data_IF_005978625515
#
_entry.id   IF_005978625515
#
_cell.length_a   1.000
_cell.length_b   1.000
_cell.length_c   1.000
_cell.angle_alpha   90.00
_cell.angle_beta   90.00
_cell.angle_gamma   90.00
#
_symmetry.space_group_name_H-M   'P 1'
#
loop_
_entity.id
_entity.type
_entity.pdbx_description
1 polymer ?
#
# COMPACT_ATOMS: atom_id res chain seq x y z
N UNK A 1 -4.97 16.00 -5.42
CA UNK A 1 -5.39 14.90 -4.88
C UNK A 1 -5.26 13.59 -4.89
N UNK A 2 -4.59 12.73 -4.34
CA UNK A 2 -4.18 11.35 -5.00
C UNK A 2 -4.68 10.03 -4.90
N UNK A 3 -6.42 10.48 -4.62
CA UNK A 3 -7.14 9.64 -4.03
C UNK A 3 -8.79 9.92 -5.15
N UNK A 4 -8.37 8.67 -5.69
CA UNK A 4 -10.17 7.98 -6.23
C UNK A 4 -11.30 7.61 -5.63
N UNK A 5 -12.51 8.82 -5.44
CA UNK A 5 -13.51 8.13 -4.84
C UNK A 5 -15.24 7.77 -5.85
N UNK A 6 -15.09 6.74 -5.66
CA UNK A 6 -16.25 6.03 -6.20
C UNK A 6 -17.85 6.96 -5.78
N UNK A 7 -18.47 7.63 -5.68
CA UNK A 7 -19.64 8.23 -4.87
C UNK A 7 -19.17 9.43 -3.93
N UNK A 8 -20.35 10.01 -3.79
CA UNK A 8 -20.34 11.02 -3.02
C UNK A 8 -20.71 10.86 -1.45
N UNK A 9 -21.82 9.24 -1.49
CA UNK A 9 -21.79 8.77 -0.43
C UNK A 9 -20.89 8.07 0.22
N UNK A 10 -19.68 7.49 -0.35
CA UNK A 10 -18.51 7.39 0.20
C UNK A 10 -17.46 8.01 0.94
N UNK A 11 -17.79 9.37 0.17
CA UNK A 11 -17.16 10.79 0.79
C UNK A 11 -17.82 11.46 1.90
N UNK A 12 -19.17 11.10 2.27
CA UNK A 12 -19.23 11.35 3.54
C UNK A 12 -19.03 10.25 4.65
N UNK A 13 -19.26 9.06 3.91
CA UNK A 13 -19.23 7.70 5.00
C UNK A 13 -17.51 8.52 5.56
N UNK A 14 -16.75 8.44 4.43
CA UNK A 14 -15.41 8.75 4.86
C UNK A 14 -15.34 9.94 6.52
N UNK A 15 -16.32 10.44 5.72
CA UNK A 15 -16.10 11.88 7.31
C UNK A 15 -16.61 11.22 8.61
N UNK A 16 -17.31 9.79 9.00
CA UNK A 16 -18.16 9.69 10.13
C UNK A 16 -16.84 8.24 10.60
N UNK A 17 -16.02 8.08 9.86
CA UNK A 17 -15.21 6.79 10.22
C UNK A 17 -14.72 7.19 11.46
N UNK A 18 -14.70 6.06 12.17
CA UNK A 18 -14.37 6.14 13.79
C UNK A 18 -12.82 4.85 14.01
N UNK A 19 -13.06 3.85 13.09
CA UNK A 19 -11.98 2.70 13.00
C UNK A 19 -11.15 3.10 11.72
N UNK A 20 -9.76 2.84 11.62
CA UNK A 20 -9.02 2.48 10.24
C UNK A 20 -8.46 0.90 10.73
N UNK A 21 -9.15 0.38 9.85
CA UNK A 21 -8.75 -1.56 9.75
C UNK A 21 -7.40 -1.18 8.78
N UNK A 22 -5.83 -1.43 9.11
CA UNK A 22 -5.31 -1.89 8.11
C UNK A 22 -4.81 -3.09 7.92
N UNK A 23 -4.86 -3.25 6.58
CA UNK A 23 -3.74 -4.44 6.51
C UNK A 23 -2.57 -4.08 6.26
N UNK A 24 -1.47 -5.07 6.57
CA UNK A 24 0.03 -5.18 6.92
C UNK A 24 0.39 -5.24 5.70
N UNK A 25 -0.01 -5.98 4.88
CA UNK A 25 1.37 -6.69 3.76
C UNK A 25 0.80 -5.75 2.49
N UNK A 26 1.73 -5.07 1.93
CA UNK A 26 1.70 -4.21 0.71
C UNK A 26 0.96 -3.14 1.21
N UNK A 27 -0.10 -2.53 1.91
CA UNK A 27 -0.65 -1.70 2.78
C UNK A 27 0.58 -0.96 3.81
N UNK A 28 0.85 -0.83 5.17
CA UNK A 28 1.28 -0.45 5.88
C UNK A 28 2.77 -1.05 5.62
N UNK A 29 3.12 -1.96 4.66
CA UNK A 29 4.55 -2.09 4.61
C UNK A 29 4.50 -2.19 3.07
N UNK A 30 5.85 -2.24 2.35
CA UNK A 30 5.95 -1.83 0.79
C UNK A 30 5.29 -3.54 -0.29
N UNK A 31 5.44 -4.44 0.31
CA UNK A 31 5.64 -5.85 0.11
C UNK A 31 6.22 -6.66 -0.31
N UNK A 32 7.58 -5.79 -0.54
CA UNK A 32 8.67 -5.90 -0.85
C UNK A 32 9.84 -6.79 0.21
N UNK A 33 9.79 -8.44 -0.02
CA UNK A 33 10.27 -9.29 0.97
C UNK A 33 11.49 -8.84 1.13
N UNK A 34 12.29 -9.08 1.86
CA UNK A 34 13.93 -9.10 2.10
C UNK A 34 14.15 -10.57 2.50
N UNK A 35 15.18 -11.25 2.30
CA UNK A 35 16.03 -12.37 2.68
C UNK A 35 17.14 -11.79 3.63
N UNK A 36 16.63 -12.16 4.92
CA UNK A 36 17.94 -11.79 5.69
C UNK A 36 19.11 -13.21 5.68
N UNK A 37 18.21 -14.35 5.66
CA UNK A 37 19.16 -15.88 5.45
C UNK A 37 18.31 -16.95 5.47
N UNK A 38 19.44 -18.37 5.21
CA UNK A 38 18.99 -19.77 5.34
C UNK A 38 19.88 -20.11 6.35
N UNK A 39 19.06 -20.41 7.84
CA UNK A 39 19.91 -21.66 8.12
C UNK A 39 19.49 -22.87 7.96
N UNK A 40 20.19 -23.55 7.66
CA UNK A 40 20.48 -25.20 7.15
C UNK A 40 20.60 -25.81 8.65
N UNK A 41 19.51 -26.85 9.08
CA UNK A 41 19.50 -27.93 9.86
C UNK A 41 20.33 -29.25 9.54
N UNK A 42 21.25 -29.01 10.27
CA UNK A 42 22.59 -30.25 10.43
C UNK A 42 23.25 -30.28 9.12
N UNK A 43 24.26 -31.27 8.89
CA UNK A 43 24.69 -31.59 7.67
C UNK A 43 24.34 -32.03 6.13
N UNK A 44 22.86 -32.57 6.57
CA UNK A 44 22.33 -33.42 5.28
C UNK A 44 22.25 -32.95 3.88
N UNK A 45 22.10 -31.30 3.50
CA UNK A 45 21.99 -30.48 2.80
C UNK A 45 22.65 -29.70 2.14
N UNK A 46 23.20 -28.94 1.09
CA UNK A 46 24.50 -28.30 0.52
C UNK A 46 23.40 -26.83 0.42
N UNK A 47 23.69 -25.64 1.06
CA UNK A 47 23.32 -24.45 0.58
C UNK A 47 22.84 -24.06 -1.19
N UNK A 48 23.96 -24.29 -1.51
CA UNK A 48 23.01 -24.43 -3.46
C UNK A 48 22.14 -25.20 -3.99
N UNK A 49 21.66 -26.74 -3.42
CA UNK A 49 21.14 -27.38 -3.42
C UNK A 49 19.73 -27.22 -2.72
N UNK A 50 19.74 -26.97 -1.30
CA UNK A 50 18.53 -25.94 -1.08
C UNK A 50 17.78 -24.57 -1.93
N UNK A 51 18.87 -23.70 -2.28
CA UNK A 51 18.89 -22.38 -2.92
C UNK A 51 17.98 -22.88 -4.55
N UNK A 52 18.51 -24.19 -4.41
CA UNK A 52 18.23 -24.49 -6.35
C UNK A 52 16.45 -24.66 -5.44
N UNK A 53 15.99 -25.95 -4.89
CA UNK A 53 15.01 -26.70 -4.83
C UNK A 53 13.51 -25.22 -4.19
N UNK A 54 14.59 -24.36 -3.29
CA UNK A 54 13.30 -23.63 -2.59
C UNK A 54 12.75 -22.51 -3.82
N UNK A 55 13.90 -21.94 -4.57
CA UNK A 55 14.15 -21.03 -5.90
C UNK A 55 13.13 -21.87 -7.46
N UNK A 56 12.87 -23.20 -7.18
CA UNK A 56 12.37 -23.73 -8.41
C UNK A 56 11.14 -23.91 -8.08
N UNK A 57 10.49 -24.33 -7.01
CA UNK A 57 9.25 -24.48 -6.33
C UNK A 57 8.69 -22.82 -6.55
N UNK A 58 9.26 -21.78 -5.53
CA UNK A 58 8.68 -20.67 -5.79
C UNK A 58 8.75 -19.87 -6.65
N UNK A 59 9.38 -20.31 -8.00
CA UNK A 59 9.08 -19.78 -9.51
C UNK A 59 7.35 -19.64 -10.07
N UNK A 60 7.01 -21.26 -9.45
CA UNK A 60 5.80 -21.32 -9.66
C UNK A 60 4.54 -20.52 -9.00
N UNK A 61 4.79 -19.93 -7.99
CA UNK A 61 4.02 -19.20 -7.08
C UNK A 61 3.74 -17.64 -7.28
N UNK A 62 3.07 -17.13 -7.58
CA UNK A 62 2.75 -15.50 -7.49
C UNK A 62 2.69 -14.83 -6.83
N UNK A 63 3.38 -15.26 -5.19
CA UNK A 63 3.24 -14.92 -4.18
C UNK A 63 4.62 -13.66 -3.91
N UNK A 64 4.16 -12.90 -3.42
CA UNK A 64 5.47 -11.45 -3.53
C UNK A 64 6.84 -11.98 -2.21
N UNK A 65 6.56 -13.47 -1.33
CA UNK A 65 7.62 -13.85 -0.87
C UNK A 65 8.44 -14.59 -2.02
N UNK A 66 7.44 -15.35 -2.89
CA UNK A 66 8.13 -15.91 -3.45
C UNK A 66 9.19 -15.54 -4.95
N UNK A 67 9.04 -14.64 -5.03
CA UNK A 67 9.56 -13.44 -5.68
C UNK A 67 11.35 -13.00 -5.28
N UNK A 68 11.06 -12.78 -3.62
CA UNK A 68 12.02 -12.93 -2.89
C UNK A 68 13.17 -13.54 -2.65
N UNK A 69 12.53 -15.14 -2.31
CA UNK A 69 13.41 -16.30 -2.44
C UNK A 69 13.88 -16.90 -3.83
N UNK A 70 13.26 -16.08 -4.93
CA UNK A 70 13.85 -16.54 -6.10
C UNK A 70 14.82 -15.43 -6.41
N UNK A 71 14.87 -14.35 -6.26
CA UNK A 71 15.86 -12.97 -6.39
C UNK A 71 17.12 -13.46 -5.06
N UNK A 72 16.66 -13.86 -3.96
CA UNK A 72 17.70 -14.82 -3.05
C UNK A 72 18.71 -15.58 -3.81
N UNK A 73 18.09 -16.32 -4.54
CA UNK A 73 18.73 -17.57 -5.00
C UNK A 73 19.82 -17.04 -5.89
N UNK A 74 18.98 -16.26 -7.27
CA UNK A 74 19.94 -15.48 -8.50
C UNK A 74 21.08 -14.70 -7.60
N UNK A 75 20.75 -14.10 -6.85
CA UNK A 75 21.76 -13.08 -5.93
C UNK A 75 23.06 -14.20 -5.59
N UNK A 76 23.13 -15.67 -5.47
CA UNK A 76 23.75 -16.39 -5.23
C UNK A 76 24.48 -16.99 -6.89
N UNK A 77 24.22 -16.78 -7.62
CA UNK A 77 24.16 -17.59 -8.70
C UNK A 77 23.75 -18.77 -9.33
N UNK A 78 22.27 -19.25 -8.44
CA UNK A 78 21.42 -20.24 -8.39
C UNK A 78 20.53 -19.99 -9.16
N UNK A 79 20.05 -20.77 -10.43
CA UNK A 79 19.18 -20.25 -11.46
C UNK A 79 17.98 -21.34 -10.78
N UNK A 80 16.63 -20.89 -11.22
CA UNK A 80 15.43 -21.83 -10.54
C UNK A 80 15.40 -22.38 -11.98
N UNK A 81 15.03 -23.47 -12.04
CA UNK A 81 14.28 -24.64 -12.65
C UNK A 81 12.82 -25.27 -12.44
N UNK A 82 11.55 -24.06 -12.65
CA UNK A 82 10.53 -24.03 -12.56
C UNK A 82 9.96 -25.82 -13.47
N UNK A 83 10.75 -26.22 -14.50
CA UNK A 83 9.99 -27.43 -15.31
C UNK A 83 10.35 -28.59 -14.66
N UNK A 84 11.28 -28.51 -14.09
CA UNK A 84 12.19 -29.72 -12.82
C UNK A 84 10.82 -30.16 -11.88
N UNK A 85 9.93 -28.93 -11.86
CA UNK A 85 9.03 -29.23 -10.11
C UNK A 85 7.34 -29.92 -10.71
N UNK A 86 7.13 -31.13 -10.09
CA UNK A 86 6.14 -32.15 -10.26
C UNK A 86 5.30 -31.55 -9.04
N UNK A 87 4.32 -32.45 -9.20
CA UNK A 87 2.96 -32.31 -8.29
C UNK A 87 2.81 -30.88 -6.90
N UNK A 88 2.92 -29.70 -7.73
CA UNK A 88 3.04 -28.81 -6.91
C UNK A 88 1.41 -28.20 -6.79
N UNK A 89 1.41 -28.13 -5.48
CA UNK A 89 0.16 -27.74 -4.53
C UNK A 89 0.16 -26.32 -4.08
N UNK A 90 -0.77 -25.41 -3.77
CA UNK A 90 -0.54 -24.36 -2.57
C UNK A 90 -1.44 -24.81 -1.94
N UNK A 91 -0.70 -24.35 -0.86
CA UNK A 91 -2.01 -24.45 0.76
C UNK A 91 -2.05 -23.03 1.15
N UNK A 92 -3.37 -22.73 1.08
CA UNK A 92 -3.46 -20.97 1.28
C UNK A 92 -3.31 -20.96 3.01
N UNK A 93 -2.82 -19.68 3.12
CA UNK A 93 -2.21 -19.50 4.30
C UNK A 93 -1.22 -20.42 5.34
N UNK A 94 -0.65 -21.57 4.87
CA UNK A 94 0.49 -22.62 5.58
C UNK A 94 1.57 -22.55 4.52
N UNK A 95 1.71 -22.53 3.33
CA UNK A 95 3.01 -22.53 2.12
C UNK A 95 2.37 -23.40 0.99
N UNK A 96 3.53 -23.72 0.89
CA UNK A 96 3.68 -24.47 -1.00
C UNK A 96 4.09 -25.69 -1.17
N UNK A 97 4.23 -26.87 -1.77
CA UNK A 97 4.90 -28.38 -1.97
C UNK A 97 5.22 -28.07 -3.20
N UNK A 98 6.08 -29.45 -3.47
CA UNK A 98 6.50 -29.38 -4.91
C UNK A 98 7.15 -30.68 -4.79
N UNK A 99 7.21 -31.69 -6.02
CA UNK A 99 8.53 -32.79 -5.67
C UNK A 99 9.28 -32.76 -6.76
N UNK A 100 10.72 -32.55 -6.73
CA UNK A 100 11.74 -31.97 -7.38
C UNK A 100 13.00 -33.83 -7.18
N UNK A 101 13.12 -34.41 -8.62
CA UNK A 101 14.06 -35.37 -8.45
C UNK A 101 13.45 -36.61 -7.63
N UNK A 102 12.16 -36.97 -7.24
CA UNK A 102 11.56 -37.75 -6.97
C UNK A 102 11.53 -37.16 -5.73
N UNK A 103 12.45 -36.36 -4.97
CA UNK A 103 12.17 -35.92 -3.59
C UNK A 103 10.97 -34.82 -3.15
N UNK A 104 10.10 -34.77 -1.93
CA UNK A 104 8.78 -34.23 -1.74
C UNK A 104 9.57 -33.09 -0.90
N UNK A 105 9.17 -31.96 -1.39
CA UNK A 105 9.58 -30.68 -0.73
C UNK A 105 8.22 -29.72 0.05
N UNK A 106 8.49 -29.35 1.40
CA UNK A 106 7.46 -28.24 1.80
C UNK A 106 8.07 -27.32 2.19
N UNK A 107 7.34 -25.68 1.69
CA UNK A 107 7.91 -24.61 2.02
C UNK A 107 6.75 -24.03 2.87
N UNK A 108 7.05 -23.52 3.95
CA UNK A 108 5.99 -22.62 4.23
C UNK A 108 6.24 -22.11 5.87
N UNK A 109 5.01 -21.54 6.78
CA UNK A 109 5.26 -21.54 7.69
C UNK A 109 4.81 -22.92 8.84
N UNK A 110 4.86 -22.50 10.13
CA UNK A 110 5.15 -23.91 11.09
C UNK A 110 3.74 -24.80 11.20
N UNK A 111 2.84 -24.49 10.45
CA UNK A 111 1.56 -25.27 10.20
C UNK A 111 1.90 -26.26 8.87
N UNK A 112 2.62 -26.08 7.81
CA UNK A 112 2.86 -26.78 6.95
C UNK A 112 3.98 -27.60 7.43
N UNK A 113 4.71 -27.36 8.63
CA UNK A 113 5.62 -28.62 9.13
C UNK A 113 4.38 -29.44 9.83
N UNK A 114 3.37 -29.04 10.30
CA UNK A 114 2.85 -30.13 11.29
C UNK A 114 1.82 -31.12 9.65
N UNK A 115 1.42 -30.70 9.07
CA UNK A 115 1.37 -31.08 7.97
C UNK A 115 2.02 -32.25 7.18
N UNK A 116 3.92 -31.67 7.16
CA UNK A 116 4.22 -33.01 6.53
C UNK A 116 4.42 -34.26 7.34
N UNK A 117 4.34 -34.07 8.41
CA UNK A 117 4.27 -35.42 9.53
C UNK A 117 5.89 -35.32 10.12
N UNK A 118 6.15 -34.11 10.07
CA UNK A 118 7.45 -34.10 10.71
C UNK A 118 7.41 -34.05 12.24
N UNK A 119 7.59 -35.14 12.72
CA UNK A 119 7.37 -35.04 14.60
C UNK A 119 8.33 -35.91 14.98
N UNK A 120 9.54 -35.24 14.48
CA UNK A 120 11.27 -35.80 14.86
C UNK A 120 11.67 -34.52 15.65
N UNK A 121 10.88 -35.00 17.12
CA UNK A 121 12.16 -34.73 18.58
C UNK A 121 12.41 -33.65 18.55
N UNK A 122 12.00 -32.67 18.95
CA UNK A 122 12.66 -31.54 19.93
C UNK A 122 13.79 -30.82 20.02
N UNK A 123 13.76 -30.59 18.55
CA UNK A 123 14.57 -29.66 17.71
C UNK A 123 14.03 -29.10 16.74
N UNK A 124 12.80 -27.78 16.80
CA UNK A 124 12.81 -26.49 16.40
C UNK A 124 13.67 -25.63 16.68
N UNK A 125 14.89 -25.39 15.86
CA UNK A 125 15.92 -24.25 16.26
C UNK A 125 15.20 -23.13 17.07
N UNK A 126 15.66 -22.93 18.08
CA UNK A 126 15.04 -21.50 18.86
C UNK A 126 15.74 -20.75 18.46
N UNK A 127 15.24 -20.48 16.93
CA UNK A 127 15.35 -19.26 15.94
C UNK A 127 13.96 -18.20 16.71
N UNK A 128 13.17 -18.36 17.76
CA UNK A 128 12.38 -18.04 18.53
C UNK A 128 13.28 -16.41 18.76
N UNK A 129 12.62 -15.32 18.29
CA UNK A 129 12.71 -14.23 18.26
C UNK A 129 13.85 -13.29 17.92
N UNK A 130 14.80 -13.86 16.92
CA UNK A 130 16.17 -13.03 16.41
C UNK A 130 15.13 -11.78 15.42
N UNK A 131 14.92 -10.97 15.91
CA UNK A 131 14.30 -9.82 15.10
C UNK A 131 13.29 -9.28 14.54
N UNK A 132 11.92 -10.38 14.69
CA UNK A 132 10.43 -10.25 14.20
C UNK A 132 10.49 -10.21 12.85
N UNK A 133 11.38 -11.29 11.97
CA UNK A 133 11.09 -11.65 10.85
C UNK A 133 9.83 -13.18 10.71
N UNK A 134 9.47 -13.00 9.53
CA UNK A 134 8.83 -14.29 9.21
C UNK A 134 9.77 -15.38 9.04
N UNK A 135 9.76 -16.47 9.55
CA UNK A 135 10.25 -17.53 9.69
C UNK A 135 9.31 -18.41 8.87
N UNK A 136 10.03 -18.89 7.91
CA UNK A 136 9.66 -20.35 6.65
C UNK A 136 10.79 -21.17 6.97
N UNK A 137 9.87 -22.26 6.81
CA UNK A 137 10.75 -24.07 7.39
C UNK A 137 10.72 -24.31 5.58
N UNK A 138 11.98 -25.07 5.61
CA UNK A 138 12.25 -26.06 4.15
C UNK A 138 11.99 -27.50 4.66
N UNK A 139 11.45 -28.40 4.50
CA UNK A 139 11.03 -29.70 4.66
C UNK A 139 11.36 -30.41 3.53
N UNK A 140 12.37 -31.64 3.58
CA UNK A 140 12.65 -32.72 2.81
C UNK A 140 12.12 -33.72 2.77
N UNK A 141 11.19 -34.87 2.20
CA UNK A 141 11.17 -36.29 2.42
C UNK A 141 10.80 -36.62 3.93
N UNK A 142 9.94 -35.10 4.42
CA UNK A 142 9.30 -35.77 6.01
C UNK A 142 10.59 -34.99 7.03
N UNK A 143 11.92 -34.55 6.72
CA UNK A 143 13.12 -34.18 7.16
C UNK A 143 13.18 -32.64 7.39
N UNK A 144 13.11 -31.62 8.53
CA UNK A 144 13.23 -30.39 8.75
C UNK A 144 14.42 -29.83 8.03
N UNK A 145 14.90 -28.99 6.96
CA UNK A 145 16.57 -29.18 6.25
C UNK A 145 16.81 -27.62 6.33
N UNK A 146 16.49 -26.70 6.31
CA UNK A 146 16.46 -25.29 6.73
C UNK A 146 15.00 -24.50 7.34
N UNK A 147 15.56 -23.64 8.08
CA UNK A 147 14.59 -22.09 8.11
C UNK A 147 15.40 -20.90 7.53
N UNK A 148 14.38 -20.45 7.10
CA UNK A 148 14.88 -18.96 6.78
C UNK A 148 13.88 -17.31 7.22
N UNK A 149 14.93 -16.54 7.22
CA UNK A 149 13.90 -15.03 7.63
C UNK A 149 13.55 -14.26 6.52
N UNK A 150 12.46 -13.47 6.74
CA UNK A 150 11.75 -12.79 6.00
C UNK A 150 11.53 -11.67 6.49
N UNK A 151 11.98 -10.63 6.23
CA UNK A 151 11.20 -9.29 6.42
C UNK A 151 10.55 -8.06 5.62
N UNK A 152 9.56 -7.58 5.86
CA UNK A 152 8.87 -6.65 4.83
C UNK A 152 9.16 -5.17 5.87
N UNK A 153 9.35 -4.37 5.13
CA UNK A 153 9.60 -3.19 5.43
C UNK A 153 8.10 -2.34 5.86
N UNK A 154 8.08 -1.14 6.47
CA UNK A 154 7.17 -0.42 6.59
C UNK A 154 7.49 0.60 5.68
N UNK A 155 6.09 1.48 4.98
CA UNK A 155 6.07 2.14 4.14
C UNK A 155 7.25 3.60 4.72
N UNK A 156 7.23 4.54 4.11
CA UNK A 156 7.85 6.01 4.13
C UNK A 156 6.77 6.69 4.76
N UNK A 157 6.71 7.67 6.13
CA UNK A 157 4.64 8.02 5.98
C UNK A 157 3.62 7.31 6.83
N UNK A 158 4.10 5.88 6.67
CA UNK A 158 3.06 4.92 7.48
C UNK A 158 2.63 5.49 8.83
N UNK A 159 3.79 5.12 10.02
CA UNK A 159 3.58 5.84 10.94
C UNK A 159 3.11 7.53 10.88
N UNK A 160 3.44 7.98 10.41
CA UNK A 160 2.69 9.91 10.05
C UNK A 160 1.58 9.69 10.00
N UNK A 161 1.16 9.08 8.54
CA UNK A 161 -0.51 8.69 8.77
C UNK A 161 -1.34 7.88 9.50
N UNK A 162 -0.52 6.82 10.33
CA UNK A 162 -1.59 6.27 11.72
C UNK A 162 -1.52 7.78 13.04
N UNK A 163 -0.84 8.21 13.12
CA UNK A 163 -0.54 9.34 14.13
C UNK A 163 -1.20 10.00 14.09
N UNK A 164 -1.50 10.66 12.28
CA UNK A 164 -2.69 11.68 12.10
C UNK A 164 -3.97 11.49 12.30
N UNK A 165 -4.37 9.96 11.61
CA UNK A 165 -5.59 9.38 12.18
C UNK A 165 -6.08 9.42 13.85
N UNK A 166 -5.22 9.11 14.58
CA UNK A 166 -5.00 9.05 16.05
C UNK A 166 -5.55 9.92 16.50
N UNK A 167 -4.77 11.45 15.83
CA UNK A 167 -4.86 12.50 16.15
C UNK A 167 -6.45 13.56 16.09
N UNK A 168 -7.11 12.56 14.84
CA UNK A 168 -8.32 12.55 14.42
C UNK A 168 -9.80 11.96 15.26
N UNK A 169 -9.21 11.36 16.41
CA UNK A 169 -9.97 10.15 17.57
C UNK A 169 -9.93 9.44 16.83
N UNK A 170 -9.75 8.29 15.37
CA UNK A 170 -9.94 7.46 14.51
C UNK A 170 -8.88 6.47 15.58
N UNK A 171 -9.93 5.35 15.65
CA UNK A 171 -9.09 3.93 15.94
C UNK A 171 -8.17 3.36 15.47
N UNK A 172 -6.72 2.66 15.58
CA UNK A 172 -5.99 2.20 14.12
C UNK A 172 -5.95 0.83 14.39
N UNK A 173 -6.40 -0.07 13.69
CA UNK A 173 -6.19 -1.62 13.90
C UNK A 173 -5.41 -2.50 12.71
N UNK A 174 -4.72 -3.07 12.93
CA UNK A 174 -4.05 -3.74 12.25
C UNK A 174 -4.55 -5.07 11.85
N UNK A 175 -4.39 -5.67 10.98
CA UNK A 175 -4.97 -7.05 10.67
C UNK A 175 -4.46 -7.67 9.79
N UNK A 176 -3.78 -9.11 10.04
CA UNK A 176 -2.64 -9.52 9.21
C UNK A 176 -2.91 -11.29 9.34
N UNK A 177 -2.38 -11.72 7.88
CA UNK A 177 -2.20 -13.42 8.13
C UNK A 177 -1.34 -13.62 8.74
N UNK A 178 -0.16 -12.64 8.45
CA UNK A 178 1.90 -13.17 9.13
C UNK A 178 1.52 -12.94 10.67
N UNK A 179 3.07 -14.34 11.05
CA UNK A 179 3.00 -14.41 12.48
C UNK A 179 3.47 -13.18 13.09
N UNK A 180 2.68 -13.72 14.58
CA UNK A 180 2.84 -12.32 15.73
C UNK A 180 4.13 -11.89 15.83
N UNK A 181 5.25 -12.16 15.55
CA UNK A 181 6.42 -11.80 15.60
C UNK A 181 6.43 -10.77 14.84
N UNK A 182 6.22 -11.19 13.03
CA UNK A 182 6.82 -10.17 12.24
C UNK A 182 5.35 -8.82 12.28
N UNK A 183 4.10 -9.08 12.65
CA UNK A 183 3.03 -8.24 13.49
C UNK A 183 3.65 -7.02 14.39
N UNK A 184 3.96 -8.03 15.48
CA UNK A 184 4.88 -7.03 16.55
C UNK A 184 6.34 -6.20 16.00
N UNK A 185 6.84 -6.86 15.09
CA UNK A 185 8.14 -5.70 14.24
C UNK A 185 7.38 -4.35 13.60
N UNK A 186 6.25 -4.70 12.49
CA UNK A 186 5.89 -3.70 11.72
C UNK A 186 5.28 -2.60 13.16
N UNK A 187 4.29 -2.89 13.99
CA UNK A 187 3.97 -2.50 15.32
C UNK A 187 5.03 -1.52 15.69
N UNK A 188 6.36 -2.06 15.98
CA UNK A 188 7.53 -1.28 16.98
C UNK A 188 8.12 -0.46 15.72
N UNK A 189 8.26 -0.68 14.44
CA UNK A 189 8.70 0.14 13.56
C UNK A 189 7.92 1.25 13.82
N UNK A 190 6.46 1.38 13.66
CA UNK A 190 5.73 2.02 13.53
C UNK A 190 5.24 2.91 15.18
N UNK A 191 6.15 2.89 15.92
CA UNK A 191 6.26 3.61 17.12
C UNK A 191 5.18 3.41 18.16
N UNK A 192 4.47 2.01 18.00
CA UNK A 192 3.27 1.86 18.77
C UNK A 192 1.78 2.52 18.36
N UNK A 193 1.87 2.83 17.46
CA UNK A 193 1.16 3.96 16.97
C UNK A 193 -0.33 2.94 16.58
N UNK A 194 -0.36 1.66 16.54
CA UNK A 194 -1.77 1.43 16.36
C UNK A 194 -2.19 0.66 18.09
N UNK A 195 -3.35 0.62 18.14
CA UNK A 195 -4.16 0.35 19.35
C UNK A 195 -4.13 -1.20 19.12
N UNK A 196 -4.79 -2.27 18.32
CA UNK A 196 -5.16 -3.08 18.49
C UNK A 196 -4.22 -4.25 17.14
N UNK A 197 -3.63 -5.03 17.01
CA UNK A 197 -2.75 -6.28 16.36
C UNK A 197 -3.71 -7.40 16.03
N UNK A 198 -3.58 -8.10 15.27
CA UNK A 198 -4.54 -9.53 14.76
C UNK A 198 -3.79 -10.34 13.74
N UNK A 199 -3.51 -11.05 14.08
CA UNK A 199 -2.13 -12.04 13.48
C UNK A 199 -2.52 -13.30 13.02
N UNK A 200 -1.91 -13.75 11.91
CA UNK A 200 -2.48 -15.16 12.00
C UNK A 200 -3.79 -15.11 11.19
N UNK A 201 -4.17 -14.54 11.23
CA UNK A 201 -5.75 -14.24 10.23
C UNK A 201 -5.51 -14.92 8.81
N UNK A 202 -6.85 -15.51 8.69
CA UNK A 202 -7.47 -16.44 7.59
C UNK A 202 -8.37 -15.10 6.95
N UNK A 203 -8.50 -15.60 5.57
CA UNK A 203 -9.26 -14.07 5.04
C UNK A 203 -10.44 -14.17 5.19
N UNK A 204 -11.43 -15.39 6.15
CA UNK A 204 -12.61 -15.37 6.45
C UNK A 204 -12.80 -14.30 7.87
N UNK A 205 -11.62 -14.58 8.32
CA UNK A 205 -11.45 -14.02 9.63
C UNK A 205 -11.39 -12.88 10.00
N UNK A 206 -10.44 -12.38 8.47
CA UNK A 206 -10.63 -10.79 8.55
C UNK A 206 -11.61 -9.86 8.06
N UNK A 207 -12.53 -11.15 7.59
CA UNK A 207 -14.02 -10.11 7.19
C UNK A 207 -14.91 -10.14 8.21
N UNK A 208 -14.69 -11.19 9.49
CA UNK A 208 -15.37 -11.77 10.27
C UNK A 208 -14.85 -10.41 11.60
N UNK A 209 -13.85 -10.35 11.22
CA UNK A 209 -12.92 -9.49 12.81
C UNK A 209 -13.54 -7.37 11.92
N UNK A 210 -13.46 -7.53 10.65
CA UNK A 210 -13.94 -6.05 10.43
C UNK A 210 -15.69 -6.20 10.73
N UNK A 211 -16.59 -7.11 10.45
CA UNK A 211 -17.74 -7.12 10.98
C UNK A 211 -17.67 -6.71 12.54
N UNK A 212 -17.07 -7.49 13.17
CA UNK A 212 -17.23 -7.01 14.42
C UNK A 212 -16.63 -5.63 15.00
N UNK A 213 -15.96 -5.09 14.07
CA UNK A 213 -15.08 -3.86 14.37
C UNK A 213 -16.33 -3.08 14.12
N UNK A 214 -16.86 -3.03 13.15
CA UNK A 214 -17.90 -2.26 12.89
C UNK A 214 -19.10 -2.28 14.07
N UNK A 215 -19.47 -3.55 14.39
CA UNK A 215 -20.61 -3.58 15.04
C UNK A 215 -20.53 -2.48 16.77
N UNK A 216 -18.93 -2.60 17.23
CA UNK A 216 -18.72 -3.00 18.59
C UNK A 216 -17.77 -1.06 18.79
N UNK A 217 -17.47 -0.56 17.36
CA UNK A 217 -16.45 0.68 17.07
C UNK A 217 -17.71 1.76 16.83
N UNK A 218 -18.37 1.58 15.36
CA UNK A 218 -18.84 2.12 14.82
C UNK A 218 -18.40 2.31 13.04
N UNK A 219 -18.52 3.27 12.60
CA UNK A 219 -18.26 3.35 11.25
C UNK A 219 -16.57 2.91 11.06
N UNK A 220 -16.40 1.96 9.65
CA UNK A 220 -14.65 1.28 9.95
C UNK A 220 -14.99 1.61 8.26
N UNK A 221 -13.37 2.10 8.56
CA UNK A 221 -12.26 2.14 7.18
C UNK A 221 -11.37 1.08 7.05
N UNK A 222 -11.25 0.30 5.86
CA UNK A 222 -10.80 -0.92 5.82
C UNK A 222 -9.66 -0.42 4.39
N UNK A 223 -8.61 -0.05 4.76
CA UNK A 223 -7.50 0.06 4.17
C UNK A 223 -6.60 -1.37 3.11
N UNK A 224 -6.34 -1.44 2.17
CA UNK A 224 -5.77 -3.11 1.86
C UNK A 224 -5.08 -2.77 0.33
N UNK A 225 -4.00 -3.70 -0.17
CA UNK A 225 -3.88 -4.02 -1.59
C UNK A 225 -5.02 -4.26 -2.10
N UNK A 226 -5.65 -5.62 -1.57
CA UNK A 226 -7.03 -6.08 -1.74
C UNK A 226 -6.80 -7.38 -2.80
N UNK A 227 -5.64 -8.08 -2.93
CA UNK A 227 -5.06 -9.20 -2.96
C UNK A 227 -5.49 -10.32 -2.40
N UNK A 228 -5.47 -10.04 -1.02
CA UNK A 228 -6.38 -10.96 0.01
C UNK A 228 -6.95 -10.42 0.72
N UNK A 229 -7.30 -9.27 0.36
CA UNK A 229 -8.47 -8.41 1.42
C UNK A 229 -9.67 -7.95 0.95
N UNK A 230 -9.51 -8.27 -0.67
CA UNK A 230 -11.19 -7.75 -1.27
C UNK A 230 -12.71 -8.05 -0.63
N UNK A 231 -12.38 -9.07 0.27
CA UNK A 231 -14.11 -9.50 0.98
C UNK A 231 -13.55 -8.37 2.09
N UNK A 232 -13.12 -8.26 2.53
CA UNK A 232 -12.72 -7.41 3.30
C UNK A 232 -13.11 -6.19 3.33
N UNK A 233 -12.59 -5.51 2.71
CA UNK A 233 -12.75 -4.11 1.82
C UNK A 233 -13.89 -4.23 1.34
N UNK A 234 -14.81 -4.87 0.97
CA UNK A 234 -16.45 -4.83 0.86
C UNK A 234 -17.00 -4.76 2.27
N UNK A 235 -16.63 -5.45 2.65
CA UNK A 235 -17.66 -5.47 4.58
C UNK A 235 -17.24 -4.61 5.27
N UNK A 236 -16.46 -3.52 5.04
CA UNK A 236 -15.90 -2.06 5.64
C UNK A 236 -17.45 -0.74 5.19
N UNK A 237 -17.72 -0.22 6.18
CA UNK A 237 -17.96 1.04 5.50
C UNK A 237 -17.60 2.03 4.32
N UNK A 238 -16.34 1.84 4.23
CA UNK A 238 -15.42 2.68 3.32
C UNK A 238 -14.13 1.56 3.18
N UNK A 239 -13.83 0.88 1.73
CA UNK A 239 -12.91 0.26 1.53
C UNK A 239 -11.99 1.00 0.95
N UNK A 240 -10.45 1.33 0.66
CA UNK A 240 -9.80 1.86 0.26
C UNK A 240 -8.67 1.00 -0.15
N UNK A 241 -8.70 0.58 -1.35
CA UNK A 241 -7.24 -0.35 -2.18
C UNK A 241 -6.31 0.60 -2.49
N UNK A 242 -5.25 0.04 -2.21
CA UNK A 242 -3.99 0.74 -2.89
C UNK A 242 -4.00 0.54 -4.22
N UNK A 243 -3.76 1.92 -5.38
CA UNK A 243 -4.27 1.72 -6.60
C UNK A 243 -2.55 0.96 -7.11
N UNK A 244 -1.45 1.64 -7.02
CA UNK A 244 -0.05 1.00 -7.68
C UNK A 244 0.10 -0.30 -7.23
N UNK A 245 0.26 -0.73 -6.25
CA UNK A 245 0.54 -1.84 -5.51
C UNK A 245 -1.25 -2.68 -5.33
N UNK A 246 -1.90 -2.42 -5.80
CA UNK A 246 -3.21 -3.04 -5.49
C UNK A 246 -3.57 -3.97 -6.51
N UNK A 247 -4.41 -4.86 -6.59
CA UNK A 247 -5.11 -5.83 -7.64
C UNK A 247 -6.27 -5.17 -8.28
N UNK A 248 -5.99 -5.52 -9.50
CA UNK A 248 -7.44 -4.93 -10.38
C UNK A 248 -8.76 -5.23 -9.88
N UNK A 249 -9.23 -6.89 -8.91
CA UNK A 249 -10.08 -7.26 -8.18
C UNK A 249 -10.20 -6.04 -6.76
N UNK A 250 -9.57 -6.11 -6.29
CA UNK A 250 -9.26 -4.58 -5.44
C UNK A 250 -9.42 -3.82 -5.66
N UNK A 251 -9.31 -2.88 -7.00
CA UNK A 251 -9.65 -1.61 -7.57
C UNK A 251 -10.95 -1.71 -7.86
N UNK A 252 -11.50 -2.65 -8.34
CA UNK A 252 -13.18 -2.72 -8.45
C UNK A 252 -14.18 -3.18 -7.06
N UNK A 253 -13.29 -3.79 -6.19
CA UNK A 253 -14.29 -3.81 -5.24
C UNK A 253 -14.30 -2.73 -4.23
N UNK A 254 -13.65 -1.70 -4.05
CA UNK A 254 -13.18 -0.95 -3.27
C UNK A 254 -13.74 0.67 -3.62
N UNK A 255 -14.33 1.49 -2.43
CA UNK A 255 -14.98 2.50 -2.39
C UNK A 255 -14.28 3.37 -3.05
N UNK A 256 -12.61 3.39 -2.68
CA UNK A 256 -12.25 4.52 -2.99
C UNK A 256 -10.72 3.86 -3.17
N UNK A 257 -9.63 4.54 -4.06
CA UNK A 257 -8.76 3.86 -4.75
C UNK A 257 -7.59 4.91 -4.47
N UNK A 258 -6.17 4.52 -3.80
CA UNK A 258 -4.85 5.91 -3.59
C UNK A 258 -4.32 5.59 -4.53
N UNK A 259 -4.38 6.61 -5.88
CA UNK A 259 -3.33 6.52 -6.77
C UNK A 259 -1.81 6.92 -6.67
N UNK A 260 -1.84 6.81 -5.09
CA UNK A 260 -0.15 6.80 -4.78
C UNK A 260 0.40 5.87 -3.81
N UNK A 261 1.43 5.29 -3.60
CA UNK A 261 1.53 4.36 -2.34
C UNK A 261 1.37 4.94 -1.34
N UNK A 262 1.47 6.51 -1.24
CA UNK A 262 1.45 7.37 0.08
C UNK A 262 0.08 7.31 1.28
N UNK A 263 0.04 6.52 2.06
CA UNK A 263 -0.61 6.26 2.87
C UNK A 263 -1.27 7.14 3.74
N UNK A 264 -0.29 8.89 3.93
CA UNK A 264 -1.02 9.78 4.24
C UNK A 264 -1.44 10.48 3.18
N UNK A 265 -2.29 9.64 2.77
CA UNK A 265 -3.45 10.43 1.76
C UNK A 265 -4.55 9.88 2.19
N UNK A 266 -4.77 8.58 3.13
CA UNK A 266 -5.88 8.41 3.57
C UNK A 266 -6.12 9.29 4.76
N UNK A 267 -5.62 9.70 5.80
CA UNK A 267 -5.87 10.80 6.62
C UNK A 267 -6.39 12.13 5.94
N UNK A 268 -5.69 12.63 4.94
CA UNK A 268 -6.08 13.69 4.28
C UNK A 268 -7.83 13.38 3.15
N UNK A 269 -7.83 12.36 3.15
CA UNK A 269 -9.02 11.69 2.25
C UNK A 269 -10.21 12.44 3.54
N UNK A 270 -9.75 11.93 4.56
CA UNK A 270 -10.94 11.43 5.62
C UNK A 270 -11.02 12.81 6.56
N UNK A 271 -10.51 14.03 6.15
CA UNK A 271 -10.05 15.11 6.44
C UNK A 271 -10.94 15.94 5.59
N UNK A 272 -11.30 15.85 4.46
CA UNK A 272 -11.98 16.24 3.39
C UNK A 272 -13.62 15.64 3.61
N UNK A 273 -13.34 14.11 3.84
CA UNK A 273 -14.72 13.71 4.06
C UNK A 273 -15.54 14.85 5.12
N UNK A 274 -15.01 14.79 6.20
CA UNK A 274 -15.57 15.41 7.20
C UNK A 274 -16.07 17.08 6.66
N UNK A 275 -14.95 18.05 6.40
CA UNK A 275 -14.58 19.33 5.69
C UNK A 275 -16.22 19.40 5.01
N UNK A 276 -16.39 18.01 4.19
CA UNK A 276 -17.73 18.19 3.40
C UNK A 276 -18.91 18.08 3.49
N UNK A 277 -19.20 16.91 4.73
CA UNK A 277 -20.16 16.71 5.47
C UNK A 277 -20.45 17.78 6.14
N UNK A 278 -19.56 19.11 6.99
CA UNK A 278 -19.82 19.78 7.65
C UNK A 278 -20.29 20.84 6.90
N UNK A 279 -19.95 20.86 5.39
CA UNK A 279 -20.33 22.00 4.28
C UNK A 279 -22.30 21.50 3.99
N UNK A 280 -22.00 20.32 3.78
CA UNK A 280 -23.31 19.97 3.48
C UNK A 280 -24.31 19.83 4.68
N UNK A 281 -23.78 19.78 5.52
CA UNK A 281 -24.95 19.98 6.90
C UNK A 281 -25.55 21.62 7.07
N UNK A 282 -24.33 22.75 7.13
CA UNK A 282 -24.53 23.93 6.86
C UNK A 282 -24.84 24.55 5.60
N UNK A 283 -25.49 23.71 4.57
CA UNK A 283 -26.30 23.97 3.20
C UNK A 283 -27.49 23.96 3.94
N UNK A 284 -27.67 22.55 4.26
CA UNK A 284 -28.95 21.80 4.19
C UNK A 284 -29.72 23.10 5.82
N UNK A 285 -29.01 23.11 6.68
CA UNK A 285 -29.86 24.26 7.71
C UNK A 285 -30.14 25.80 7.21
N UNK A 286 -29.21 25.88 6.78
CA UNK A 286 -29.35 27.14 5.87
C UNK A 286 -30.51 27.22 4.24
N UNK A 287 -30.60 26.23 4.42
CA UNK A 287 -31.73 25.97 3.18
C UNK A 287 -32.97 25.52 3.95
N UNK A 288 -33.48 24.73 5.01
CA UNK A 288 -34.18 24.74 5.65
C UNK A 288 -34.70 25.72 6.13
N UNK A 289 -33.86 26.10 7.39
CA UNK A 289 -34.12 27.90 8.05
C UNK A 289 -34.41 28.81 6.79
N UNK A 290 -33.82 28.89 5.98
CA UNK A 290 -34.89 30.07 5.03
C UNK A 290 -36.75 29.50 4.34
N UNK A 291 -36.25 28.21 3.98
CA UNK A 291 -38.15 27.69 4.09
C UNK A 291 -38.59 27.71 4.79
N UNK A 292 -38.26 27.54 6.31
CA UNK A 292 -38.72 27.94 7.49
C UNK A 292 -39.39 28.91 7.75
N UNK A 293 -38.51 30.27 7.99
CA UNK A 293 -38.71 31.57 7.42
C UNK A 293 -39.69 32.39 6.57
N UNK A 294 -39.65 31.74 5.62
CA UNK A 294 -40.41 31.90 4.64
C UNK A 294 -42.17 31.85 5.09
N UNK A 295 -41.86 29.96 5.83
CA UNK A 295 -43.67 29.41 5.80
C UNK A 295 -43.84 30.46 7.36
N UNK A 296 -43.11 30.91 8.12
CA UNK A 296 -43.43 31.48 9.37
C UNK A 296 -43.99 32.96 9.14
N UNK A 297 -43.23 33.73 7.91
CA UNK A 297 -43.70 34.74 7.27
C UNK A 297 -45.09 35.02 7.10
N UNK A 298 -45.40 33.94 5.93
CA UNK A 298 -46.86 33.20 5.61
C UNK A 298 -47.65 33.28 6.15
N UNK A 299 -47.45 32.37 7.74
CA UNK A 299 -48.52 32.43 8.48
C UNK A 299 -48.73 33.50 9.54
N UNK A 300 -47.81 34.75 9.38
CA UNK A 300 -47.71 36.30 10.16
C UNK A 300 -48.47 36.89 9.21
N UNK A 301 -49.72 36.19 8.04
CA UNK A 301 -50.74 37.47 7.00
C UNK A 301 -50.13 38.16 6.53
N UNK A 302 -48.47 38.53 5.64
CA UNK A 302 -47.91 39.34 5.19
C UNK A 302 -47.18 38.20 3.63
N UNK A 303 -47.98 38.10 2.53
CA UNK A 303 -48.14 37.23 1.44
C UNK A 303 -47.13 37.95 0.38
N UNK A 304 -45.71 38.66 0.52
CA UNK A 304 -45.17 38.61 -0.70
C UNK A 304 -44.68 37.97 -1.30
N UNK A 305 -45.45 36.73 -2.26
CA UNK A 305 -44.62 36.15 -3.21
C UNK A 305 -43.40 36.29 -3.63
N UNK A 306 -43.23 37.31 -4.55
CA UNK A 306 -42.29 37.85 -5.07
C UNK A 306 -41.05 37.85 -4.28
N UNK A 307 -41.22 37.83 -2.94
CA UNK A 307 -40.15 38.31 -1.68
C UNK A 307 -39.32 36.49 -1.04
N UNK A 308 -40.61 35.66 -1.43
CA UNK A 308 -40.70 34.26 -0.72
C UNK A 308 -39.55 33.54 -1.77
N UNK A 309 -40.13 34.08 -3.58
CA UNK A 309 -39.26 33.57 -4.80
C UNK A 309 -37.88 34.10 -4.90
N UNK A 310 -37.69 35.34 -4.08
CA UNK A 310 -35.89 35.83 -4.13
C UNK A 310 -34.98 35.26 -2.92
N UNK A 311 -35.85 34.85 -1.90
CA UNK A 311 -35.19 34.37 -0.84
C UNK A 311 -35.07 32.93 -1.00
N UNK A 312 -35.76 31.92 -1.74
CA UNK A 312 -35.56 30.78 -2.31
C UNK A 312 -34.31 31.01 -3.15
N UNK A 313 -34.68 31.47 -4.18
CA UNK A 313 -33.38 31.33 -5.01
C UNK A 313 -32.11 32.37 -4.74
N UNK A 314 -32.04 33.43 -4.09
CA UNK A 314 -30.50 33.61 -3.00
C UNK A 314 -29.99 32.71 -2.65
N UNK A 315 -31.02 32.23 -1.72
CA UNK A 315 -30.76 30.92 -0.80
C UNK A 315 -29.70 30.05 -1.55
N UNK A 316 -30.50 29.42 -2.61
CA UNK A 316 -30.07 28.87 -3.36
C UNK A 316 -28.76 29.08 -4.08
N UNK A 317 -28.61 30.44 -4.87
CA UNK A 317 -27.22 30.90 -5.13
C UNK A 317 -26.11 30.71 -4.32
N UNK A 318 -26.54 30.99 -2.60
CA UNK A 318 -25.79 31.31 -1.55
C UNK A 318 -24.91 29.67 -1.41
N UNK A 319 -25.73 28.99 -1.37
CA UNK A 319 -25.18 27.78 -1.07
C UNK A 319 -24.33 27.00 -1.83
N UNK A 320 -24.62 27.71 -2.86
CA UNK A 320 -24.26 26.94 -4.09
C UNK A 320 -22.61 27.65 -4.46
N UNK A 321 -21.98 29.21 -3.87
CA UNK A 321 -21.03 29.30 -4.18
C UNK A 321 -20.10 29.16 -2.13
N UNK A 322 -21.14 28.98 -1.54
CA UNK A 322 -20.40 28.51 -0.09
C UNK A 322 -19.75 26.74 -0.65
N UNK A 323 -20.31 25.99 -1.21
CA UNK A 323 -19.80 25.07 -1.96
C UNK A 323 -18.51 24.77 -2.69
N UNK A 324 -18.34 25.73 -3.43
CA UNK A 324 -17.84 26.21 -4.56
C UNK A 324 -16.33 26.62 -3.45
N UNK A 325 -16.75 26.95 -2.49
CA UNK A 325 -15.41 26.79 -1.50
C UNK A 325 -14.78 25.89 -0.86
N UNK A 326 -15.16 24.98 -1.07
CA UNK A 326 -14.79 23.32 -0.80
C UNK A 326 -13.48 23.17 -1.69
N UNK A 327 -13.24 24.24 -3.18
CA UNK A 327 -12.78 23.38 -4.16
C UNK A 327 -11.48 24.43 -3.80
N UNK A 328 -12.10 25.41 -3.26
CA UNK A 328 -10.51 26.25 -2.49
C UNK A 328 -9.73 26.11 -0.58
N UNK A 329 -8.84 24.90 -1.12
CA UNK A 329 -8.29 24.26 -0.06
C UNK A 329 -6.82 25.20 0.04
N UNK A 330 -6.34 26.05 0.99
CA UNK A 330 -5.18 27.20 1.38
C UNK A 330 -4.33 25.86 1.72
N UNK A 331 -4.83 24.54 2.19
CA UNK A 331 -3.63 23.75 2.39
C UNK A 331 -3.02 23.29 1.06
N UNK A 332 -3.29 23.13 -0.21
CA UNK A 332 -2.55 22.80 -1.59
C UNK A 332 -1.35 23.73 -1.31
N UNK A 333 -1.17 25.02 -0.98
CA UNK A 333 0.14 25.88 -0.95
C UNK A 333 1.38 25.31 -0.25
N UNK A 334 0.93 24.42 0.98
CA UNK A 334 1.50 24.28 1.88
C UNK A 334 2.43 22.69 1.50
N UNK A 335 1.89 22.05 0.62
CA UNK A 335 2.60 20.71 0.48
C UNK A 335 3.76 20.36 -0.24
N UNK A 336 3.69 21.66 -1.53
CA UNK A 336 4.77 22.09 -2.14
C UNK A 336 6.29 22.31 -1.18
N UNK A 337 6.03 22.76 0.28
CA UNK A 337 7.74 23.16 0.58
C UNK A 337 7.72 22.00 1.76
N UNK A 338 7.17 21.06 1.88
CA UNK A 338 7.79 19.64 2.78
C UNK A 338 8.20 17.96 1.99
N UNK A 339 8.37 18.26 1.00
CA UNK A 339 9.22 16.91 0.11
C UNK A 339 10.37 17.18 -0.30
N UNK A 340 10.96 18.10 0.20
CA UNK A 340 12.52 18.71 -0.12
C UNK A 340 13.35 18.76 0.70
N UNK A 341 12.97 18.84 2.24
CA UNK A 341 14.16 18.92 3.65
C UNK A 341 14.97 17.55 3.65
N UNK A 342 15.66 17.19 2.29
CA UNK A 342 17.09 16.82 2.38
C UNK A 342 18.19 17.48 3.14
N UNK A 343 17.91 16.99 4.78
CA UNK A 343 19.42 17.73 5.51
C UNK A 343 20.37 17.56 4.92
N UNK A 344 21.10 19.06 4.40
CA UNK A 344 22.32 19.61 3.83
C UNK A 344 23.61 19.07 4.80
N UNK A 345 23.55 18.52 6.19
CA UNK A 345 24.61 17.96 6.30
C UNK A 345 24.91 16.62 6.27
N UNK A 346 23.68 15.57 5.71
CA UNK A 346 23.87 14.24 5.14
C UNK A 346 24.30 14.21 3.78
N UNK A 347 24.27 15.44 3.19
CA UNK A 347 24.74 15.16 1.88
C UNK A 347 25.94 15.73 1.76
N UNK A 348 26.62 16.31 2.95
CA UNK A 348 28.32 16.58 3.10
C UNK A 348 28.61 15.23 3.72
N UNK A 349 28.07 14.68 4.52
CA UNK A 349 28.68 13.60 4.80
C UNK A 349 28.87 12.47 3.09
N UNK A 350 27.50 12.01 2.92
CA UNK A 350 28.01 11.13 2.10
C UNK A 350 29.05 11.39 0.46
N UNK A 351 28.89 12.92 0.28
CA UNK A 351 30.40 13.91 -0.39
C UNK A 351 31.52 13.66 -0.12
N UNK A 352 31.76 13.45 1.03
CA UNK A 352 33.24 13.06 2.25
C UNK A 352 33.31 11.53 1.55
N UNK A 353 32.51 11.08 1.99
CA UNK A 353 33.11 9.67 1.62
C UNK A 353 33.26 9.01 0.33
N UNK A 354 32.43 9.57 -0.91
CA UNK A 354 33.26 9.62 -2.08
C UNK A 354 34.45 9.92 -2.43
N UNK A 355 34.32 11.04 -2.12
CA UNK A 355 35.76 11.59 -2.14
C UNK A 355 36.86 10.74 -1.74
N UNK A 356 36.42 10.23 -0.45
CA UNK A 356 37.84 9.53 0.33
C UNK A 356 37.81 8.06 -0.46
N UNK A 357 36.84 7.67 -0.90
CA UNK A 357 36.94 6.32 -1.68
C UNK A 357 37.51 6.56 -3.45
N UNK A 358 37.48 7.21 -3.89
CA UNK A 358 37.96 8.11 -4.85
C UNK A 358 39.93 8.09 -4.80
N UNK A 359 40.26 9.05 -3.46
CA UNK A 359 41.30 8.70 -3.16
C UNK A 359 41.96 7.58 -3.15
N UNK A 360 41.32 7.00 -2.26
CA UNK A 360 42.10 5.18 -1.87
C UNK A 360 42.33 4.19 -3.02
N UNK A 361 41.33 4.80 -4.24
CA UNK A 361 41.10 4.08 -5.25
C UNK A 361 42.42 4.45 -6.47
N UNK A 362 43.23 5.97 -6.53
CA UNK A 362 43.75 6.10 -6.99
C UNK A 362 45.26 5.87 -6.04
N UNK A 363 45.40 6.11 -5.20
CA UNK A 363 46.44 5.39 -4.46
C UNK A 363 47.04 3.33 -4.46
N UNK A 364 45.98 3.12 -5.40
CA UNK A 364 46.31 1.70 -5.71
C UNK A 364 46.66 1.43 -6.68
N UNK A 365 46.47 2.41 -8.00
CA UNK A 365 47.14 2.19 -9.28
C UNK A 365 48.37 2.85 -9.62
N UNK A 366 49.21 3.50 -8.89
CA UNK A 366 50.47 4.28 -9.17
C UNK A 366 51.35 3.75 -9.05
N UNK A 367 51.68 2.56 -9.24
CA UNK A 367 52.86 1.54 -9.72
C UNK A 367 53.03 0.76 -10.65
N UNK A 368 53.01 1.97 -11.80
CA UNK A 368 53.93 0.93 -13.18
C UNK A 368 54.30 1.93 -14.38
N UNK A 369 55.10 2.31 -14.98
CA UNK A 369 55.59 2.40 -16.06
C UNK A 369 55.39 4.29 -16.78
N UNK A 370 56.97 4.77 -16.24
CA UNK A 370 57.52 5.09 -17.46
C UNK A 370 56.71 6.57 -18.40
N UNK A 371 57.00 7.45 -18.39
CA UNK A 371 57.40 8.60 -20.05
C UNK A 371 56.50 9.57 -19.91
N UNK A 372 57.11 10.34 -20.67
CA UNK A 372 56.90 11.99 -21.18
C UNK A 372 55.66 12.77 -21.33
N UNK A 373 55.60 13.83 -20.56
CA UNK A 373 55.73 15.29 -21.25
C UNK A 373 54.16 15.65 -21.79
N UNK A 374 53.37 16.59 -20.73
CA UNK A 374 53.25 18.00 -21.35
C UNK A 374 52.39 18.65 -20.08
N UNK A 375 52.32 20.03 -20.02
CA UNK A 375 52.26 20.86 -19.25
C UNK A 375 50.61 20.55 -19.28
N UNK A 376 49.88 21.29 -17.55
CA UNK A 376 48.42 20.98 -17.84
C UNK A 376 47.92 22.29 -18.17
N UNK A 377 46.26 22.15 -19.32
CA UNK A 377 45.60 23.06 -19.31
C UNK A 377 44.55 22.44 -18.39
N UNK A 378 43.64 23.96 -18.05
CA UNK A 378 42.63 23.36 -16.63
C UNK A 378 41.63 23.02 -17.00
N UNK A 379 41.17 21.91 -16.37
CA UNK A 379 40.59 20.69 -16.11
C UNK A 379 38.99 21.37 -15.84
N UNK A 380 38.07 21.44 -16.10
CA UNK A 380 36.44 21.16 -15.73
C UNK A 380 36.29 20.25 -14.92
N UNK A 381 36.16 20.48 -13.62
CA UNK A 381 35.33 19.77 -12.50
C UNK A 381 33.92 19.00 -12.86
N UNK A 382 34.04 17.89 -13.30
CA UNK A 382 32.41 17.31 -13.38
C UNK A 382 32.08 17.42 -11.82
N UNK A 383 31.08 18.17 -11.70
CA UNK A 383 30.35 18.35 -10.83
C UNK A 383 29.00 17.48 -10.86
N UNK A 384 28.02 16.82 -9.91
CA UNK A 384 27.15 15.93 -9.53
C UNK A 384 25.67 16.97 -10.66
N UNK A 385 25.50 15.68 -11.57
CA UNK A 385 24.41 15.98 -12.19
C UNK A 385 22.87 16.42 -11.08
N UNK A 386 23.09 16.89 -10.58
CA UNK A 386 21.58 17.00 -9.84
C UNK A 386 21.56 18.80 -9.40
N UNK A 387 22.67 19.43 -9.87
CA UNK A 387 22.82 20.79 -9.34
C UNK A 387 22.62 21.93 -10.80
N UNK A 388 22.31 21.51 -11.95
CA UNK A 388 22.28 22.16 -13.02
C UNK A 388 21.00 22.67 -13.60
N UNK A 389 19.85 21.93 -12.74
CA UNK A 389 18.53 22.22 -13.62
C UNK A 389 17.42 23.63 -12.44
N UNK A 390 18.90 24.61 -11.92
CA UNK A 390 17.82 25.70 -11.19
C UNK A 390 18.47 27.20 -11.93
N UNK A 391 18.04 27.42 -13.17
CA UNK A 391 18.26 28.64 -13.77
C UNK A 391 17.35 28.88 -14.29
N UNK A 392 16.19 29.64 -14.28
CA UNK A 392 15.01 30.54 -14.83
C UNK A 392 13.97 29.80 -15.85
N UNK A 393 12.89 30.42 -16.04
CA UNK A 393 11.56 30.02 -16.42
C UNK A 393 11.52 30.18 -17.65
N UNK A 394 10.73 29.25 -19.00
CA UNK A 394 10.27 29.14 -20.26
C UNK A 394 8.86 29.22 -20.18
N UNK A 395 8.65 30.35 -20.79
CA UNK A 395 7.03 29.71 -21.28
C UNK A 395 6.71 28.88 -22.20
N UNK A 396 5.26 28.32 -22.38
CA UNK A 396 5.23 27.57 -23.39
C UNK A 396 4.90 26.09 -23.19
N UNK A 397 4.14 25.06 -22.81
CA UNK A 397 3.08 25.40 -24.11
C UNK A 397 1.92 24.10 -23.46
N UNK A 398 0.47 24.73 -23.98
CA UNK A 398 -0.44 23.77 -23.22
C UNK A 398 -0.87 22.62 -24.39
N UNK A 399 -0.96 21.42 -24.37
CA UNK A 399 -1.10 20.54 -25.08
C UNK A 399 -2.06 19.33 -24.03
N UNK A 400 -3.13 19.43 -23.53
CA UNK A 400 -4.08 18.42 -23.51
C UNK A 400 -4.30 17.41 -24.32
N UNK A 401 -3.38 16.43 -23.26
CA UNK A 401 -3.81 15.12 -23.84
C UNK A 401 -5.32 14.92 -23.89
N UNK A 402 -6.34 14.95 -24.66
CA UNK A 402 -7.69 14.33 -24.51
C UNK A 402 -7.44 12.60 -25.49
N UNK A 403 -7.76 11.89 -23.94
CA UNK A 403 -7.83 9.95 -24.30
C UNK A 403 -9.81 10.10 -24.94
N UNK A 404 -9.48 10.11 -26.36
CA UNK A 404 -10.43 9.70 -27.10
C UNK A 404 -11.28 8.55 -26.43
N UNK A 405 -12.37 8.21 -25.73
CA UNK A 405 -13.21 7.09 -25.76
C UNK A 405 -14.14 6.91 -26.46
N UNK A 406 -14.23 5.48 -27.50
CA UNK A 406 -14.69 5.42 -28.29
C UNK A 406 -16.65 5.27 -28.02
N UNK A 407 -17.56 6.11 -28.39
CA UNK A 407 -18.47 5.91 -28.11
C UNK A 407 -19.10 4.63 -28.35
N UNK A 408 -19.87 3.67 -27.69
CA UNK A 408 -21.02 2.81 -28.11
C UNK A 408 -21.72 2.91 -29.16
N UNK A 409 -21.72 2.55 -30.05
CA UNK A 409 -22.45 2.27 -31.33
C UNK A 409 -24.05 1.96 -31.08
N UNK A 410 -25.03 2.88 -31.32
CA UNK A 410 -26.44 2.44 -31.17
C UNK A 410 -26.57 1.79 -32.47
N UNK A 411 -26.76 0.44 -31.66
CA UNK A 411 -27.92 -0.39 -32.44
C UNK A 411 -29.07 -0.27 -32.73
N UNK A 412 -29.49 0.25 -33.45
CA UNK A 412 -30.99 0.28 -33.72
C UNK A 412 -32.42 -0.93 -33.74
N UNK A 413 -32.97 -1.18 -32.81
CA UNK A 413 -34.10 -2.03 -32.81
C UNK A 413 -34.81 -1.97 -34.12
N UNK A 414 -34.61 -3.08 -34.84
CA UNK A 414 -35.84 -3.56 -35.59
C UNK A 414 -36.75 -4.07 -35.31
N UNK A 415 -37.66 -3.41 -36.08
CA UNK A 415 -39.14 -3.84 -35.73
C UNK A 415 -39.58 -5.06 -36.95
N UNK A 416 -39.77 -6.33 -36.00
CA UNK A 416 -40.36 -7.71 -36.35
C UNK A 416 -41.65 -7.63 -36.39
N UNK A 417 -42.46 -7.70 -36.99
CA UNK A 417 -44.07 -7.87 -36.79
C UNK A 417 -44.41 -9.07 -36.73
N UNK A 418 -45.34 -9.70 -36.13
CA UNK A 418 -45.97 -10.75 -36.19
C UNK A 418 -46.66 -11.43 -37.69
N UNK A 419 -46.15 -11.99 -38.15
CA UNK A 419 -46.85 -13.15 -39.22
C UNK A 419 -48.01 -14.14 -38.46
N UNK A 420 -49.26 -13.81 -38.60
CA UNK A 420 -50.21 -15.01 -38.22
C UNK A 420 -50.47 -15.80 -39.94
N UNK A 421 -50.06 -17.27 -39.62
CA UNK A 421 -51.24 -17.99 -40.58
C UNK A 421 -50.93 -19.26 -39.91
#
# INVERSE_FOLDING_TARGET
MGVLIKGGDVLESLGEIRVAAFDKTGTITKGEFSVHGFHVVGDKVGMSQLLYWVSSIESKSSHPMATALVEYAQSKSIQPEPTSVTDFRIYPGEGISGAINGRQIFIGNTRIMARSSCYAAGAGPEMEGQQGASIGHVIVDGDHVAAFSLSDDCRTGAAEAIRELRSMGIRSVMLTGDSKAAASRAQRQLGGALEEVHSELLPADKVALVGDLKARAGPTLMVGDGMNDAPALATADVGVAMGLSGSAAAMETSHATLMSSDLLRVPAAVRLGRRARATVAANVIASVGAKAAVLALAAAWRPALWVAVLADVGTCLLVVLHSMLLLWDPAGAGWRRRGGGGDPEACRATARSLAMRSQLAEASNGAAGTAQGRRPGGGTKAGCHCCRETSEPSEQDHTAVVVDIPAPSAERPGVVAPTAA
#
